data_IF_015749264487
#
_entry.id   IF_015749264487
#
_cell.length_a   1.000
_cell.length_b   1.000
_cell.length_c   1.000
_cell.angle_alpha   90.00
_cell.angle_beta   90.00
_cell.angle_gamma   90.00
#
_symmetry.space_group_name_H-M   'P 1'
#
loop_
_entity.id
_entity.type
_entity.pdbx_description
1 polymer ?
#
# COMPACT_ATOMS: atom_id res chain seq x y z
N UNK A 1 -30.22 -17.98 -18.67
CA UNK A 1 -28.84 -16.98 -16.99
C UNK A 1 -29.36 -15.59 -17.64
N UNK A 2 -30.11 -14.59 -17.09
CA UNK A 2 -30.45 -13.35 -17.78
C UNK A 2 -28.99 -12.75 -16.94
N UNK A 3 -27.91 -12.36 -17.87
CA UNK A 3 -27.32 -11.36 -16.99
C UNK A 3 -27.19 -10.18 -17.11
N UNK A 4 -27.76 -9.55 -16.12
CA UNK A 4 -28.25 -8.17 -15.95
C UNK A 4 -27.01 -7.26 -16.10
N UNK A 5 -27.33 -6.17 -16.46
CA UNK A 5 -25.95 -5.30 -16.86
C UNK A 5 -26.29 -4.44 -15.64
N UNK A 6 -25.29 -4.68 -14.42
CA UNK A 6 -25.12 -3.75 -13.56
C UNK A 6 -24.20 -2.35 -14.25
N UNK A 7 -25.20 -1.76 -14.42
CA UNK A 7 -24.53 -0.40 -14.58
C UNK A 7 -23.51 -0.37 -14.28
N UNK A 8 -22.55 0.79 -14.68
CA UNK A 8 -21.08 0.81 -14.54
C UNK A 8 -21.19 1.80 -13.05
N UNK A 9 -21.89 2.67 -13.00
CA UNK A 9 -21.90 3.66 -11.74
C UNK A 9 -22.55 2.99 -10.66
N UNK A 10 -23.45 2.52 -10.65
CA UNK A 10 -23.96 1.74 -9.44
C UNK A 10 -22.82 1.03 -8.52
N UNK A 11 -21.70 0.80 -9.32
CA UNK A 11 -21.07 0.00 -8.53
C UNK A 11 -19.56 0.39 -8.02
N UNK A 12 -20.12 2.09 -8.34
CA UNK A 12 -19.05 2.83 -7.79
C UNK A 12 -19.33 3.27 -6.59
N UNK A 13 -20.37 3.96 -6.63
CA UNK A 13 -21.21 4.22 -5.28
C UNK A 13 -21.01 2.90 -3.79
N UNK A 14 -21.66 1.82 -3.88
CA UNK A 14 -21.87 1.32 -2.78
C UNK A 14 -20.44 0.70 -2.33
N UNK A 15 -19.16 0.98 -2.84
CA UNK A 15 -17.80 0.72 -1.94
C UNK A 15 -17.34 1.69 -0.47
N UNK A 16 -18.12 2.65 -0.44
CA UNK A 16 -17.66 3.86 0.70
C UNK A 16 -18.25 3.86 1.28
N UNK A 17 -19.56 2.95 1.69
CA UNK A 17 -20.55 3.98 2.86
C UNK A 17 -20.41 3.67 4.33
N UNK A 18 -18.89 2.61 4.82
CA UNK A 18 -18.80 2.02 5.64
C UNK A 18 -17.71 2.92 6.38
N UNK A 19 -16.85 3.94 6.76
CA UNK A 19 -15.73 4.23 7.42
C UNK A 19 -16.14 5.91 7.48
N UNK A 20 -16.82 7.00 8.27
CA UNK A 20 -17.03 8.19 8.59
C UNK A 20 -15.62 8.45 9.24
N UNK A 21 -15.16 7.93 9.49
CA UNK A 21 -13.94 8.45 10.31
C UNK A 21 -12.87 9.49 9.91
N UNK A 22 -13.22 10.55 9.57
CA UNK A 22 -11.99 11.58 9.17
C UNK A 22 -11.38 12.52 10.08
N UNK A 23 -9.98 11.71 10.36
CA UNK A 23 -9.19 12.69 10.95
C UNK A 23 -8.79 13.86 10.80
N UNK A 24 -8.42 14.77 11.36
CA UNK A 24 -7.87 16.19 10.82
C UNK A 24 -6.42 15.70 10.29
N UNK A 25 -6.53 16.07 9.65
CA UNK A 25 -5.04 16.77 9.37
C UNK A 25 -4.10 16.53 10.05
N UNK A 26 -2.55 15.57 9.42
CA UNK A 26 -1.56 16.39 10.76
C UNK A 26 -1.73 15.07 11.55
N UNK A 27 -2.99 14.62 12.11
CA UNK A 27 -3.07 14.00 13.41
C UNK A 27 -1.90 12.55 13.45
N UNK A 28 -1.53 12.41 14.37
CA UNK A 28 -0.68 11.38 14.93
C UNK A 28 -1.79 9.85 15.12
N UNK A 29 -0.72 8.93 14.30
CA UNK A 29 -1.02 7.83 14.36
C UNK A 29 -1.40 7.00 16.09
N UNK A 30 -2.47 6.88 16.38
CA UNK A 30 -2.45 5.80 18.02
C UNK A 30 -3.06 4.68 17.25
N UNK A 31 -2.34 3.82 17.76
CA UNK A 31 -2.33 2.53 17.53
C UNK A 31 -3.63 1.83 18.64
N UNK A 32 -4.84 0.74 18.25
CA UNK A 32 -5.95 0.30 19.31
C UNK A 32 -5.19 -0.79 19.83
N UNK A 33 -6.27 -1.07 20.85
CA UNK A 33 -5.52 -3.06 21.75
C UNK A 33 -5.45 -3.83 20.45
N UNK A 34 -6.43 -3.81 19.60
CA UNK A 34 -6.61 -5.15 18.53
C UNK A 34 -5.44 -4.90 17.76
N UNK A 35 -5.33 -3.65 17.43
CA UNK A 35 -4.21 -3.49 16.01
C UNK A 35 -2.55 -3.96 16.43
N UNK A 36 -2.73 -3.43 18.00
CA UNK A 36 -1.24 -4.00 18.85
C UNK A 36 -1.31 -5.53 18.62
N UNK A 37 -2.59 -5.88 19.23
CA UNK A 37 -2.43 -7.38 19.29
C UNK A 37 -2.10 -8.28 17.95
N UNK A 38 -2.88 -7.57 17.27
CA UNK A 38 -2.21 -8.35 15.58
C UNK A 38 -1.05 -8.57 15.48
N UNK A 39 -0.59 -6.97 15.14
CA UNK A 39 0.79 -6.83 15.24
C UNK A 39 1.60 -7.85 15.93
N UNK A 40 2.00 -8.07 17.60
CA UNK A 40 2.43 -8.99 17.88
C UNK A 40 2.14 -10.39 17.22
N UNK A 41 0.98 -10.77 17.08
CA UNK A 41 0.72 -12.18 16.66
C UNK A 41 1.12 -12.31 15.20
N UNK A 42 1.71 -11.40 14.54
CA UNK A 42 2.01 -11.42 13.35
C UNK A 42 3.68 -11.51 13.14
N UNK A 43 4.31 -10.78 14.55
CA UNK A 43 5.25 -11.16 14.48
C UNK A 43 6.45 -12.40 15.16
N UNK A 44 5.27 -13.22 16.15
CA UNK A 44 5.39 -14.31 16.66
C UNK A 44 5.02 -15.10 15.87
N UNK A 45 4.38 -15.37 14.22
CA UNK A 45 4.25 -16.06 13.64
C UNK A 45 5.44 -15.97 12.93
N UNK A 46 5.95 -14.81 12.25
CA UNK A 46 7.07 -14.51 11.63
C UNK A 46 8.15 -15.26 12.04
N UNK A 47 8.65 -15.36 13.09
CA UNK A 47 9.55 -15.63 14.04
C UNK A 47 9.57 -17.21 14.29
N UNK A 48 8.01 -17.82 14.65
CA UNK A 48 8.34 -19.38 14.73
C UNK A 48 7.64 -20.22 13.82
N UNK A 49 7.24 -19.83 12.61
CA UNK A 49 7.00 -20.57 11.64
C UNK A 49 7.70 -20.19 10.32
N UNK A 50 8.49 -19.13 10.46
CA UNK A 50 8.99 -18.57 9.37
C UNK A 50 10.44 -18.37 9.47
N UNK A 51 11.07 -18.38 10.99
CA UNK A 51 12.08 -18.29 11.28
C UNK A 51 13.22 -16.88 10.44
N UNK A 52 11.87 -16.17 10.56
CA UNK A 52 12.41 -14.78 10.53
C UNK A 52 12.71 -13.99 11.89
N UNK A 53 13.76 -13.03 11.75
CA UNK A 53 14.52 -12.62 13.26
C UNK A 53 13.83 -11.59 13.00
N UNK A 54 13.45 -10.92 13.96
CA UNK A 54 12.98 -9.89 14.61
C UNK A 54 13.24 -8.28 14.06
N UNK A 55 14.98 -8.12 13.78
CA UNK A 55 15.03 -7.06 13.49
C UNK A 55 15.02 -7.06 12.04
N UNK A 56 14.56 -8.19 10.87
CA UNK A 56 14.29 -7.64 9.81
C UNK A 56 13.47 -7.36 9.22
N UNK A 57 12.36 -7.33 10.11
CA UNK A 57 11.27 -6.11 9.96
C UNK A 57 10.96 -4.83 11.07
N UNK A 58 10.88 -4.22 11.12
CA UNK A 58 10.98 -2.86 11.58
C UNK A 58 9.70 -2.75 12.02
N UNK A 59 9.31 -2.56 13.46
CA UNK A 59 7.90 -2.18 14.09
C UNK A 59 7.12 -1.24 13.52
N UNK A 60 8.10 -0.39 12.58
CA UNK A 60 6.53 0.43 11.71
C UNK A 60 6.56 0.24 10.59
N UNK A 61 7.07 -1.24 9.92
CA UNK A 61 6.37 -1.42 8.15
C UNK A 61 5.45 -2.74 8.82
N UNK A 62 5.79 -3.46 10.00
CA UNK A 62 5.01 -4.04 10.59
C UNK A 62 3.58 -3.86 10.97
N UNK A 63 3.43 -2.47 11.49
CA UNK A 63 1.90 -1.70 11.74
C UNK A 63 1.40 -1.54 10.80
N UNK A 64 2.02 -0.87 9.51
CA UNK A 64 1.59 -0.53 8.19
C UNK A 64 1.36 -2.04 7.73
N UNK A 65 2.19 -2.97 7.56
CA UNK A 65 1.43 -4.10 6.90
C UNK A 65 0.31 -4.44 7.36
N UNK A 66 0.24 -4.65 9.01
CA UNK A 66 -0.85 -5.76 9.25
C UNK A 66 -2.25 -4.87 9.43
N UNK A 67 -2.17 -3.41 9.85
CA UNK A 67 -3.08 -2.72 8.89
C UNK A 67 -3.99 -2.62 7.75
N UNK A 68 -2.98 -2.40 6.75
CA UNK A 68 -3.41 -2.59 5.77
C UNK A 68 -3.72 -4.07 5.02
N UNK A 69 -3.63 -4.78 5.82
CA UNK A 69 -3.91 -6.62 5.63
C UNK A 69 -5.19 -6.55 6.40
N UNK A 70 -5.89 -5.63 6.89
CA UNK A 70 -6.89 -5.34 7.60
C UNK A 70 -7.03 -6.41 9.11
N UNK A 71 -5.58 -6.63 9.17
CA UNK A 71 -5.10 -7.05 11.20
C UNK A 71 -5.64 -8.92 10.78
N UNK A 72 -5.52 -9.44 9.66
CA UNK A 72 -5.29 -10.79 9.03
C UNK A 72 -3.79 -11.23 9.56
N UNK A 73 -3.81 -11.74 10.40
CA UNK A 73 -2.25 -12.10 10.94
C UNK A 73 -1.17 -13.51 9.43
N UNK A 74 -2.67 -14.41 9.14
CA UNK A 74 -1.48 -15.02 7.95
C UNK A 74 -1.61 -14.26 7.27
N UNK A 75 -2.52 -13.96 6.61
CA UNK A 75 -2.32 -13.15 5.18
C UNK A 75 -1.10 -12.35 4.79
N UNK A 76 -1.12 -11.64 6.33
CA UNK A 76 -0.03 -10.93 6.64
C UNK A 76 1.13 -11.10 6.67
N UNK A 77 1.22 -11.79 7.33
CA UNK A 77 2.65 -12.99 7.31
C UNK A 77 3.47 -13.55 6.02
N UNK A 78 2.12 -14.20 5.52
CA UNK A 78 2.62 -14.39 4.46
C UNK A 78 2.98 -13.83 3.16
N UNK A 79 2.43 -12.52 3.43
CA UNK A 79 3.12 -11.08 2.41
C UNK A 79 4.26 -10.78 2.78
N UNK A 80 4.36 -11.05 4.38
CA UNK A 80 6.25 -10.09 4.66
C UNK A 80 7.45 -11.29 4.05
N UNK A 81 7.34 -12.87 4.32
CA UNK A 81 7.63 -13.59 3.39
C UNK A 81 8.08 -13.63 2.03
N UNK A 82 6.77 -13.36 1.55
CA UNK A 82 6.66 -12.86 0.36
C UNK A 82 7.83 -12.15 0.02
N UNK A 83 7.72 -10.48 -0.02
CA UNK A 83 8.41 -9.85 0.22
C UNK A 83 10.07 -9.75 0.59
N UNK A 84 10.14 -10.57 1.55
CA UNK A 84 11.16 -10.13 2.26
C UNK A 84 12.16 -11.05 0.97
N UNK A 85 11.86 -12.19 0.70
CA UNK A 85 12.21 -13.42 -0.34
C UNK A 85 12.45 -12.78 -1.97
N UNK A 86 11.50 -11.90 -1.89
CA UNK A 86 11.42 -10.82 -3.49
C UNK A 86 12.58 -9.63 -2.73
N UNK A 87 12.96 -8.78 -1.94
CA UNK A 87 13.79 -8.40 -1.43
C UNK A 87 15.07 -8.47 -1.56
N UNK A 88 15.18 -10.15 -1.30
CA UNK A 88 16.57 -10.40 -0.87
C UNK A 88 17.23 -10.74 -2.70
N UNK A 89 16.41 -10.83 -3.69
CA UNK A 89 16.38 -11.35 -5.16
C UNK A 89 16.59 -9.91 -6.16
N UNK A 90 16.36 -8.63 -4.81
CA UNK A 90 16.56 -7.50 -6.02
C UNK A 90 17.79 -6.81 -5.36
N UNK A 91 18.39 -7.79 -4.51
CA UNK A 91 20.02 -7.12 -3.54
C UNK A 91 19.68 -6.62 -2.21
N UNK A 92 18.47 -6.60 -1.59
CA UNK A 92 18.06 -6.18 -0.17
C UNK A 92 17.87 -6.87 0.61
N UNK A 93 19.01 -8.12 0.85
CA UNK A 93 19.05 -9.06 1.90
C UNK A 93 18.25 -8.79 3.04
N UNK A 94 18.72 -6.97 3.79
CA UNK A 94 19.35 -6.85 5.18
C UNK A 94 17.00 -6.32 5.24
N UNK A 95 16.42 -6.64 4.98
CA UNK A 95 15.09 -6.51 5.06
C UNK A 95 14.61 -5.32 4.76
N UNK A 96 13.40 -4.44 6.19
CA UNK A 96 12.78 -3.33 6.23
C UNK A 96 13.03 -3.42 7.96
N UNK A 97 14.29 -2.16 8.29
CA UNK A 97 14.39 -1.42 9.64
C UNK A 97 13.46 -0.58 9.36
N UNK A 98 13.40 0.11 10.84
CA UNK A 98 12.99 1.30 11.33
C UNK A 98 13.75 2.73 10.93
N UNK A 99 15.15 2.75 10.16
CA UNK A 99 15.96 4.12 9.72
C UNK A 99 15.24 3.37 8.33
N UNK A 100 14.48 4.39 7.86
CA UNK A 100 13.08 4.13 6.86
C UNK A 100 13.47 5.58 5.83
N UNK A 101 14.29 6.16 6.01
CA UNK A 101 15.01 7.15 5.21
C UNK A 101 16.27 6.68 4.36
N UNK A 102 16.49 6.05 3.22
CA UNK A 102 17.33 5.39 2.16
C UNK A 102 18.00 6.57 1.61
N UNK A 103 18.88 7.28 2.07
CA UNK A 103 19.39 8.72 0.98
C UNK A 103 19.96 8.26 -0.51
N UNK A 104 20.75 6.79 -0.29
CA UNK A 104 21.22 6.31 -1.41
C UNK A 104 20.01 5.77 -2.49
N UNK A 105 18.61 5.71 -2.57
CA UNK A 105 17.24 5.37 -3.29
C UNK A 105 16.72 6.58 -3.20
N UNK A 106 16.98 7.75 -2.89
CA UNK A 106 16.26 8.84 -3.26
C UNK A 106 15.74 9.16 -4.53
N UNK A 107 16.64 9.04 -5.58
CA UNK A 107 16.45 9.16 -6.77
C UNK A 107 15.82 8.49 -7.57
N UNK A 108 15.60 6.95 -7.26
CA UNK A 108 14.67 5.87 -7.79
C UNK A 108 13.39 6.91 -7.36
N UNK A 109 13.01 8.02 -6.42
CA UNK A 109 11.27 8.34 -6.07
C UNK A 109 10.91 8.87 -7.44
N UNK A 110 11.92 9.35 -8.32
CA UNK A 110 11.08 10.30 -9.81
C UNK A 110 9.82 9.69 -10.14
N UNK A 111 9.62 8.23 -10.57
CA UNK A 111 8.45 7.86 -11.08
C UNK A 111 6.93 8.03 -10.18
N UNK A 112 7.46 8.63 -8.99
CA UNK A 112 6.25 8.97 -8.31
C UNK A 112 5.89 10.26 -8.23
N UNK A 113 5.00 11.10 -9.22
CA UNK A 113 4.96 12.51 -8.90
C UNK A 113 4.19 12.70 -7.78
N UNK A 114 4.41 14.30 -7.35
CA UNK A 114 4.10 14.77 -6.14
C UNK A 114 2.54 15.09 -6.53
N UNK A 115 1.33 14.23 -5.01
CA UNK A 115 0.05 14.03 -5.72
C UNK A 115 -0.29 14.39 -4.20
N UNK A 116 -1.62 14.91 -3.89
CA UNK A 116 -2.56 15.55 -2.86
C UNK A 116 -3.20 14.02 -2.44
N UNK A 117 -4.48 13.91 -2.07
CA UNK A 117 -5.75 13.81 -1.08
C UNK A 117 -6.56 12.81 -2.39
N UNK A 118 -7.44 12.02 -2.33
CA UNK A 118 -8.62 11.84 -3.12
C UNK A 118 -9.74 12.33 -2.32
N UNK A 119 -10.78 12.10 -2.99
CA UNK A 119 -12.09 12.87 -2.60
C UNK A 119 -12.91 11.96 -1.36
N UNK A 120 -12.12 11.12 -0.60
CA UNK A 120 -12.65 10.29 0.84
C UNK A 120 -11.17 11.37 1.55
N UNK A 121 -10.48 12.11 1.08
CA UNK A 121 -9.01 12.08 1.69
C UNK A 121 -8.08 11.15 2.29
N UNK A 122 -7.98 10.43 1.33
CA UNK A 122 -6.96 9.27 1.37
C UNK A 122 -5.72 9.85 0.32
N UNK A 123 -4.96 9.45 1.04
CA UNK A 123 -3.45 9.72 -0.35
C UNK A 123 -3.83 9.04 -1.59
N UNK A 124 -3.21 9.86 -2.73
CA UNK A 124 -3.39 9.36 -3.92
C UNK A 124 -1.73 8.50 -4.15
N UNK A 125 -1.63 7.03 -4.50
CA UNK A 125 -0.37 6.48 -5.00
C UNK A 125 -0.23 6.93 -6.57
N UNK A 126 0.12 7.88 -7.25
CA UNK A 126 0.54 7.87 -8.68
C UNK A 126 1.54 7.55 -9.09
N UNK A 127 1.93 6.61 -10.09
CA UNK A 127 2.93 6.16 -10.46
C UNK A 127 3.37 6.30 -12.04
N UNK A 128 3.98 7.15 -12.86
CA UNK A 128 4.78 7.26 -13.88
C UNK A 128 5.15 5.68 -14.60
N UNK A 129 4.47 5.39 -15.41
CA UNK A 129 5.05 3.92 -15.98
C UNK A 129 6.12 4.47 -16.95
N UNK A 130 7.18 3.59 -17.91
CA UNK A 130 8.04 3.96 -18.56
C UNK A 130 9.36 4.30 -18.16
N UNK A 131 9.33 3.97 -17.01
CA UNK A 131 10.84 3.47 -16.84
C UNK A 131 11.51 2.44 -16.07
N UNK A 132 12.43 1.67 -16.97
CA UNK A 132 12.63 0.32 -16.37
C UNK A 132 13.84 0.48 -15.50
N UNK A 133 14.19 -0.42 -14.30
CA UNK A 133 14.93 -0.24 -13.14
C UNK A 133 16.08 -1.55 -13.64
N UNK A 134 17.24 -1.10 -14.30
CA UNK A 134 18.56 -1.62 -14.28
C UNK A 134 18.92 -2.45 -13.69
N UNK A 135 19.56 -3.57 -13.54
CA UNK A 135 19.97 -4.46 -12.48
C UNK A 135 20.62 -3.93 -11.18
N UNK A 136 21.71 -2.62 -11.71
CA UNK A 136 22.48 -1.92 -10.77
C UNK A 136 21.63 -1.29 -9.56
N UNK A 137 20.58 -0.61 -9.96
CA UNK A 137 19.22 0.30 -9.56
C UNK A 137 18.36 -0.32 -8.63
N UNK A 138 18.26 -1.81 -8.83
CA UNK A 138 17.45 -3.04 -8.48
C UNK A 138 16.71 -2.89 -6.76
N UNK A 139 18.36 -2.56 -5.81
CA UNK A 139 18.11 -2.36 -4.52
C UNK A 139 17.89 -0.88 -4.30
N UNK A 140 18.12 -0.13 -4.98
CA UNK A 140 17.41 1.45 -4.54
C UNK A 140 16.17 1.82 -4.63
N UNK A 141 15.86 1.16 -5.90
CA UNK A 141 14.33 0.80 -6.44
C UNK A 141 13.48 0.52 -5.28
N UNK A 142 13.84 -0.91 -5.02
CA UNK A 142 13.07 -1.51 -3.95
C UNK A 142 12.99 -0.77 -2.55
N UNK A 143 14.06 -0.05 -1.98
CA UNK A 143 14.24 0.63 -0.83
C UNK A 143 12.99 1.88 -0.98
N UNK A 144 13.21 2.59 -2.28
CA UNK A 144 12.43 3.80 -2.88
C UNK A 144 10.69 3.51 -2.67
N UNK A 145 10.63 2.16 -3.44
CA UNK A 145 9.19 1.75 -3.10
C UNK A 145 8.65 1.24 -1.84
N UNK A 146 9.29 1.08 -0.81
CA UNK A 146 8.94 0.89 0.26
C UNK A 146 9.14 2.52 1.05
N UNK A 147 10.18 3.09 1.22
CA UNK A 147 9.86 4.62 1.23
C UNK A 147 8.53 5.42 1.41
N UNK A 148 8.42 5.03 -0.20
CA UNK A 148 7.34 5.72 -0.76
C UNK A 148 5.75 4.91 -0.32
N UNK A 149 5.90 3.73 -0.24
CA UNK A 149 5.00 3.02 0.25
C UNK A 149 4.59 3.35 1.78
N UNK A 150 5.25 3.28 2.81
CA UNK A 150 5.13 3.94 4.25
C UNK A 150 5.16 5.79 4.15
N UNK A 151 5.66 6.58 3.27
CA UNK A 151 4.72 7.83 3.35
C UNK A 151 3.55 7.89 3.07
N UNK A 152 2.77 7.26 1.76
CA UNK A 152 1.90 7.56 1.46
C UNK A 152 0.50 7.21 2.55
N UNK A 153 1.26 6.01 3.98
CA UNK A 153 0.35 5.92 4.70
C UNK A 153 0.62 6.44 5.71
N UNK A 154 1.35 7.37 6.26
CA UNK A 154 1.76 7.96 7.42
C UNK A 154 0.53 9.07 7.92
N UNK A 155 -0.61 8.98 7.32
CA UNK A 155 -1.45 9.34 7.52
C UNK A 155 -2.58 8.60 8.22
N UNK A 156 -3.45 8.49 9.46
CA UNK A 156 -4.24 7.65 9.94
C UNK A 156 -5.24 7.16 9.07
N UNK A 157 -5.96 8.26 8.14
CA UNK A 157 -6.96 8.13 7.00
C UNK A 157 -6.65 7.12 6.10
N UNK A 158 -5.46 7.33 5.37
CA UNK A 158 -5.17 6.51 4.27
C UNK A 158 -5.06 5.32 5.30
N UNK A 159 -4.12 4.99 6.27
CA UNK A 159 -3.83 4.14 6.66
C UNK A 159 -4.98 2.63 6.86
N UNK A 160 -6.08 3.56 7.01
CA UNK A 160 -7.24 2.75 7.53
C UNK A 160 -7.94 2.34 6.59
N UNK A 161 -8.36 3.51 5.86
CA UNK A 161 -9.18 3.30 4.66
C UNK A 161 -8.30 3.25 3.59
N UNK A 162 -7.37 2.92 3.51
CA UNK A 162 -6.95 2.46 2.15
C UNK A 162 -6.37 3.14 0.87
N UNK A 163 -6.17 3.55 -0.22
CA UNK A 163 -5.62 4.49 -1.19
C UNK A 163 -6.34 4.97 -2.32
N UNK A 164 -5.99 5.74 -3.21
CA UNK A 164 -6.04 5.99 -4.65
C UNK A 164 -5.01 5.30 -5.22
N UNK A 165 -4.74 4.32 -6.00
CA UNK A 165 -3.88 3.74 -6.57
C UNK A 165 -3.66 4.00 -8.27
N UNK A 166 -3.18 4.86 -8.53
CA UNK A 166 -2.84 5.38 -10.13
C UNK A 166 -1.40 4.99 -10.94
N UNK A 167 -1.72 4.24 -12.32
CA UNK A 167 -0.38 3.54 -12.73
C UNK A 167 -0.94 4.97 -14.23
N UNK A 168 0.15 5.60 -14.61
CA UNK A 168 0.23 6.44 -15.64
C UNK A 168 0.63 5.32 -16.85
N UNK A 169 0.17 5.03 -17.67
CA UNK A 169 1.12 4.34 -18.67
C UNK A 169 1.13 5.45 -19.80
N UNK A 170 0.90 6.58 -19.93
CA UNK A 170 1.16 7.49 -21.56
C UNK A 170 2.53 7.66 -21.27
N UNK A 171 3.68 7.74 -21.14
CA UNK A 171 4.66 7.87 -20.86
C UNK A 171 5.74 6.84 -21.19
N UNK A 172 4.80 5.63 -21.77
CA UNK A 172 5.81 4.13 -21.90
C UNK A 172 6.79 4.21 -23.04
N UNK A 173 7.31 3.87 -22.74
CA UNK A 173 8.12 3.72 -24.50
C UNK A 173 8.33 2.20 -24.76
N UNK A 174 7.50 1.60 -25.88
CA UNK A 174 7.48 0.53 -26.09
C UNK A 174 8.76 -0.09 -26.70
N UNK A 175 9.06 1.07 -27.04
CA UNK A 175 10.58 0.25 -27.92
C UNK A 175 11.91 0.46 -26.94
N UNK A 176 11.94 0.80 -25.75
CA UNK A 176 12.50 0.45 -24.76
C UNK A 176 13.18 -1.42 -24.48
N UNK A 177 14.45 -1.63 -24.69
CA UNK A 177 14.71 -3.03 -24.59
C UNK A 177 14.51 -3.66 -23.71
N UNK A 178 14.28 -4.65 -23.25
CA UNK A 178 13.77 -6.22 -21.72
C UNK A 178 15.20 -5.61 -21.29
N UNK A 179 15.60 -5.56 -20.11
CA UNK A 179 16.56 -5.65 -19.02
C UNK A 179 16.16 -7.03 -18.49
N UNK A 180 15.24 -7.82 -18.30
CA UNK A 180 14.99 -9.58 -17.85
C UNK A 180 14.81 -9.36 -16.88
N UNK A 181 14.50 -8.63 -15.82
CA UNK A 181 14.03 -8.43 -14.60
C UNK A 181 12.65 -8.36 -14.36
N UNK A 182 12.16 -8.51 -15.30
CA UNK A 182 10.71 -6.90 -14.73
C UNK A 182 9.37 -8.17 -14.15
N UNK A 183 9.67 -9.65 -14.89
CA UNK A 183 9.29 -10.45 -13.71
C UNK A 183 9.30 -10.07 -11.94
N UNK A 184 10.43 -10.15 -12.11
CA UNK A 184 10.87 -10.10 -10.41
C UNK A 184 10.43 -8.34 -9.90
N UNK A 185 10.58 -7.66 -10.36
CA UNK A 185 10.30 -5.97 -10.04
C UNK A 185 8.38 -6.08 -9.97
N UNK A 186 7.63 -7.04 -11.06
CA UNK A 186 6.34 -6.64 -11.12
C UNK A 186 5.88 -7.90 -9.52
N UNK A 187 6.31 -9.01 -9.11
CA UNK A 187 6.27 -9.77 -8.02
C UNK A 187 6.22 -8.88 -6.85
N UNK A 188 7.66 -7.90 -6.54
CA UNK A 188 7.44 -7.38 -5.49
C UNK A 188 6.39 -6.14 -5.47
N UNK A 189 6.35 -5.52 -6.52
CA UNK A 189 5.49 -4.94 -6.28
C UNK A 189 3.91 -5.22 -5.40
N UNK A 190 3.33 -6.55 -6.55
CA UNK A 190 2.62 -7.27 -5.79
C UNK A 190 2.44 -8.21 -4.20
N UNK A 191 3.65 -8.51 -3.77
CA UNK A 191 4.21 -8.81 -2.26
C UNK A 191 3.70 -7.27 -1.20
N UNK A 192 3.91 -5.87 -2.01
CA UNK A 192 3.47 -4.68 -0.63
C UNK A 192 2.10 -5.29 -0.46
N UNK A 193 2.29 -5.20 0.99
CA UNK A 193 0.53 -5.09 2.02
C UNK A 193 -0.11 -3.85 1.46
N UNK A 194 -0.58 -3.85 0.13
CA UNK A 194 -1.53 -2.51 0.09
C UNK A 194 -2.72 -2.46 0.14
N UNK A 195 -3.98 -1.87 0.67
CA UNK A 195 -5.06 -1.60 0.52
C UNK A 195 -5.97 -0.89 -0.56
N UNK A 196 -5.34 -0.72 -2.05
CA UNK A 196 -6.10 0.04 -2.97
C UNK A 196 -8.24 -0.18 -2.79
N UNK A 197 -8.76 1.12 -3.09
CA UNK A 197 -9.80 1.02 -3.13
C UNK A 197 -10.25 1.63 -4.51
N UNK A 198 -9.61 1.80 -5.41
CA UNK A 198 -10.00 2.47 -6.23
C UNK A 198 -8.12 1.81 -7.37
N UNK A 199 -8.13 1.46 -8.12
CA UNK A 199 -6.96 0.82 -9.32
C UNK A 199 -7.25 1.48 -10.59
N UNK A 200 -6.88 2.64 -10.83
CA UNK A 200 -6.77 3.43 -12.61
C UNK A 200 -5.53 2.87 -13.02
N UNK A 201 -5.91 2.14 -14.50
CA UNK A 201 -4.30 2.22 -15.25
C UNK A 201 -4.76 3.40 -16.21
N UNK A 202 -4.05 3.82 -16.18
CA UNK A 202 -4.16 5.30 -17.20
C UNK A 202 -3.43 5.02 -18.23
N UNK A 203 -3.95 5.72 -19.37
CA UNK A 203 -2.92 6.39 -20.53
C UNK A 203 -2.46 5.22 -21.44
N UNK A 204 -3.11 3.52 -21.25
CA UNK A 204 -3.15 2.38 -22.15
C UNK A 204 -3.93 2.76 -23.56
N UNK A 205 -3.58 2.09 -24.34
CA UNK A 205 -3.89 2.23 -26.09
C UNK A 205 -5.03 1.52 -25.88
N UNK A 206 -6.33 1.77 -27.00
CA UNK A 206 -7.34 1.07 -27.31
C UNK A 206 -7.69 0.16 -27.16
N UNK A 207 -6.60 -0.82 -28.07
CA UNK A 207 -6.34 -1.96 -28.35
C UNK A 207 -6.34 -2.75 -27.49
N UNK A 208 -5.39 -2.35 -26.29
CA UNK A 208 -4.86 -2.89 -25.25
C UNK A 208 -6.17 -3.05 -23.85
N UNK A 209 -6.36 -1.95 -24.04
CA UNK A 209 -7.66 -1.72 -22.98
C UNK A 209 -8.88 -2.84 -23.21
N UNK A 210 -9.30 -3.09 -24.55
CA UNK A 210 -10.17 -4.02 -25.18
C UNK A 210 -9.70 -5.41 -24.43
N UNK A 211 -8.06 -5.64 -25.39
CA UNK A 211 -7.75 -6.79 -25.01
C UNK A 211 -7.85 -6.91 -23.34
N UNK A 212 -7.60 -6.00 -22.21
CA UNK A 212 -7.05 -6.55 -20.81
C UNK A 212 -8.95 -6.50 -20.54
N UNK A 213 -9.81 -5.86 -20.65
CA UNK A 213 -10.93 -5.96 -20.57
C UNK A 213 -12.01 -7.10 -20.73
N UNK A 214 -11.68 -7.75 -21.71
CA UNK A 214 -11.76 -8.94 -22.13
C UNK A 214 -11.35 -10.39 -21.09
N UNK A 215 -9.79 -10.18 -21.19
CA UNK A 215 -8.91 -10.63 -20.51
C UNK A 215 -9.62 -11.19 -18.39
N UNK A 216 -9.72 -9.76 -17.90
CA UNK A 216 -10.39 -9.81 -16.99
C UNK A 216 -11.83 -10.54 -17.06
N UNK A 217 -12.87 -10.49 -17.78
CA UNK A 217 -14.28 -11.17 -18.31
C UNK A 217 -13.38 -12.53 -17.40
N UNK A 218 -12.77 -13.12 -18.08
CA UNK A 218 -12.52 -14.41 -18.32
C UNK A 218 -11.99 -14.79 -16.82
N UNK A 219 -10.34 -13.93 -16.55
CA UNK A 219 -10.00 -13.95 -15.32
C UNK A 219 -11.35 -13.95 -13.91
N UNK A 220 -12.20 -13.30 -14.21
CA UNK A 220 -13.58 -12.94 -13.27
C UNK A 220 -13.92 -14.47 -12.65
N UNK A 221 -13.53 -15.48 -13.41
CA UNK A 221 -14.34 -16.62 -12.79
C UNK A 221 -13.15 -17.20 -11.57
N UNK A 222 -11.65 -16.93 -11.78
CA UNK A 222 -11.07 -17.87 -10.79
C UNK A 222 -10.30 -16.70 -9.26
N UNK A 223 -10.70 -15.21 -10.35
CA UNK A 223 -10.33 -13.76 -9.01
C UNK A 223 -11.06 -13.43 -8.46
N UNK A 224 -11.30 -13.06 -6.93
CA UNK A 224 -12.16 -12.23 -6.40
C UNK A 224 -12.79 -11.56 -6.91
N UNK A 225 -13.66 -11.32 -7.47
CA UNK A 225 -14.50 -10.11 -8.12
C UNK A 225 -13.86 -8.67 -7.21
N UNK A 226 -14.06 -8.74 -6.03
CA UNK A 226 -13.74 -7.46 -5.27
C UNK A 226 -12.73 -6.76 -5.71
N UNK A 227 -11.22 -7.47 -6.14
CA UNK A 227 -10.03 -7.24 -6.70
C UNK A 227 -10.76 -6.58 -7.80
N UNK A 228 -10.79 -7.63 -9.12
CA UNK A 228 -11.39 -6.73 -10.00
C UNK A 228 -12.45 -6.23 -9.82
N UNK A 229 -13.45 -5.45 -9.69
CA UNK A 229 -14.20 -4.42 -9.29
C UNK A 229 -13.58 -3.50 -8.95
N UNK A 230 -12.05 -3.04 -8.56
CA UNK A 230 -11.49 -2.06 -8.39
C UNK A 230 -10.49 -1.64 -9.61
N UNK A 231 -10.54 -2.18 -10.14
CA UNK A 231 -9.54 -2.35 -11.54
C UNK A 231 -10.12 -1.71 -12.87
N UNK A 232 -9.81 -0.07 -12.87
CA UNK A 232 -10.20 0.31 -14.15
C UNK A 232 -9.12 0.83 -15.09
N UNK A 233 -9.74 0.81 -16.41
CA UNK A 233 -8.10 0.92 -17.56
C UNK A 233 -9.39 2.16 -18.14
N UNK A 234 -8.50 3.27 -18.24
CA UNK A 234 -9.31 4.67 -18.26
C UNK A 234 -8.00 5.38 -19.21
N UNK A 235 -8.56 6.64 -19.68
CA UNK A 235 -7.89 7.73 -20.24
C UNK A 235 -7.24 8.42 -19.11
N UNK A 236 -5.93 9.22 -19.50
CA UNK A 236 -5.31 9.97 -17.81
C UNK A 236 -6.25 10.83 -18.07
N UNK A 237 -7.18 11.50 -18.82
CA UNK A 237 -7.92 12.53 -18.48
C UNK A 237 -9.35 12.34 -17.78
N UNK A 238 -9.68 10.84 -18.19
CA UNK A 238 -10.51 9.90 -17.06
C UNK A 238 -10.17 9.78 -15.84
N UNK A 239 -8.85 9.80 -15.37
CA UNK A 239 -8.25 9.29 -14.56
C UNK A 239 -8.01 10.79 -13.17
N UNK A 240 -7.77 11.69 -14.08
CA UNK A 240 -7.74 13.22 -13.30
C UNK A 240 -9.34 13.66 -13.12
N UNK A 241 -10.04 13.45 -13.80
CA UNK A 241 -11.68 13.71 -12.98
C UNK A 241 -12.06 13.21 -12.15
N UNK A 242 -11.64 11.91 -11.54
CA UNK A 242 -11.54 11.00 -10.48
C UNK A 242 -10.69 11.61 -9.29
N UNK A 243 -10.07 12.72 -9.14
CA UNK A 243 -9.45 13.07 -8.49
C UNK A 243 -9.71 14.41 -8.40
N UNK A 244 -9.20 15.50 -7.01
CA UNK A 244 -9.13 16.85 -6.86
C UNK A 244 -8.40 16.95 -7.89
N UNK A 245 -8.38 18.56 -8.62
CA UNK A 245 -7.89 18.67 -9.37
C UNK A 245 -6.10 19.48 -8.51
N UNK A 246 -6.60 19.97 -7.14
CA UNK A 246 -5.61 20.36 -6.55
C UNK A 246 -4.49 19.13 -6.37
N UNK A 247 -4.75 18.25 -6.08
CA UNK A 247 -4.66 16.51 -5.72
C UNK A 247 -3.18 16.22 -6.52
N UNK A 248 -3.77 16.54 -7.96
CA UNK A 248 -3.33 15.81 -9.38
C UNK A 248 -2.03 16.23 -9.74
N UNK A 249 -1.03 15.55 -10.35
CA UNK A 249 -0.05 15.80 -10.90
C UNK A 249 0.52 16.92 -11.46
N UNK A 250 1.45 17.64 -11.36
CA UNK A 250 1.59 19.10 -12.32
C UNK A 250 1.50 18.82 -13.50
N UNK A 251 2.83 17.61 -14.32
CA UNK A 251 2.96 17.30 -15.64
C UNK A 251 1.25 16.94 -16.59
N UNK A 252 -0.07 16.42 -15.40
CA UNK A 252 -0.66 15.94 -16.34
C UNK A 252 -2.31 17.64 -16.18
N UNK A 253 -1.65 19.12 -15.69
CA UNK A 253 -2.17 19.90 -15.51
C UNK A 253 -2.92 20.26 -14.20
N UNK A 254 -2.64 19.34 -13.06
CA UNK A 254 -3.06 19.37 -11.80
C UNK A 254 -2.03 20.21 -11.30
N UNK A 255 -2.23 20.57 -9.45
CA UNK A 255 -1.57 21.50 -8.68
C UNK A 255 -0.07 20.25 -7.95
N UNK A 256 -0.33 19.57 -8.23
CA UNK A 256 0.81 18.65 -7.23
C UNK A 256 0.27 18.26 -5.47
N UNK A 257 -1.02 18.46 -5.60
CA UNK A 257 -1.04 18.22 -3.95
C UNK A 257 -0.38 19.24 -2.89
N UNK A 258 0.04 20.53 -3.23
CA UNK A 258 0.98 21.21 -2.52
C UNK A 258 1.90 20.90 -2.41
N UNK A 259 2.60 19.81 -2.90
CA UNK A 259 4.03 19.19 -2.76
C UNK A 259 4.76 20.07 -3.53
N UNK A 260 5.68 20.47 -2.98
CA UNK A 260 7.45 21.55 -3.72
C UNK A 260 8.15 20.67 -4.00
N UNK A 261 8.35 19.21 -2.99
CA UNK A 261 9.97 18.79 -3.20
C UNK A 261 9.79 17.69 -2.52
N UNK A 262 9.35 16.61 -3.15
CA UNK A 262 8.65 14.89 -3.15
C UNK A 262 9.70 14.47 -2.49
N UNK A 263 11.12 14.83 -2.57
CA UNK A 263 11.88 14.04 -1.54
C UNK A 263 11.87 14.67 -0.14
N UNK A 264 11.97 15.76 0.60
CA UNK A 264 11.43 16.55 1.72
C UNK A 264 9.81 15.98 2.04
N UNK A 265 9.01 15.68 0.81
CA UNK A 265 7.75 15.29 1.76
C UNK A 265 7.87 14.00 2.09
N UNK A 266 8.45 13.08 1.43
CA UNK A 266 8.23 11.90 1.98
C UNK A 266 9.60 11.60 3.27
N UNK A 267 10.30 12.39 3.46
CA UNK A 267 11.18 12.54 4.57
C UNK A 267 10.38 12.52 5.98
N UNK A 268 9.24 13.86 5.90
CA UNK A 268 8.89 14.54 6.26
C UNK A 268 7.69 13.23 7.23
N UNK A 269 6.99 12.78 5.99
CA UNK A 269 6.08 11.70 6.19
C UNK A 269 6.74 10.91 7.18
N UNK A 270 8.15 9.93 6.46
CA UNK A 270 8.54 8.71 6.89
C UNK A 270 8.49 9.04 8.81
N UNK A 271 9.10 10.38 9.31
CA UNK A 271 9.38 11.00 10.05
C UNK A 271 7.71 11.51 11.06
N UNK A 272 6.81 11.29 10.41
CA UNK A 272 5.85 11.38 11.37
C UNK A 272 4.94 9.88 11.65
N UNK A 273 5.52 8.44 11.28
CA UNK A 273 5.13 7.22 11.64
C UNK A 273 5.77 7.08 12.87
N UNK A 274 4.73 6.72 13.39
CA UNK A 274 4.52 6.54 15.11
C UNK A 274 4.56 4.92 15.19
N UNK A 275 6.50 4.72 15.87
CA UNK A 275 6.63 3.37 15.98
C UNK A 275 5.43 2.39 17.51
N UNK A 276 5.07 1.26 17.04
CA UNK A 276 3.99 0.45 17.93
C UNK A 276 4.56 0.14 19.15
N UNK A 277 4.13 0.41 20.18
CA UNK A 277 4.65 -0.61 21.62
C UNK A 277 4.25 -1.56 21.40
N UNK A 278 5.56 -2.69 20.99
CA UNK A 278 4.88 -4.00 21.15
C UNK A 278 5.67 -4.29 22.45
N UNK A 279 6.10 -4.01 23.52
CA UNK A 279 6.90 -4.32 24.76
C UNK A 279 5.66 -5.32 25.63
N UNK A 280 4.51 -5.24 25.84
CA UNK A 280 3.93 -5.29 26.82
C UNK A 280 2.55 -6.56 26.14
N UNK A 281 2.96 -7.84 26.36
CA UNK A 281 1.76 -8.34 25.90
C UNK A 281 0.61 -8.67 26.57
N UNK A 282 -1.08 -9.22 26.27
CA UNK A 282 -1.74 -9.09 27.37
C UNK A 282 -1.87 -10.41 28.58
N UNK A 283 -0.41 -11.37 28.41
CA UNK A 283 -0.08 -11.95 29.84
C UNK A 283 -0.31 -11.36 30.80
N UNK A 284 -0.06 -9.94 30.87
CA UNK A 284 -0.72 -9.49 32.21
C UNK A 284 -1.87 -8.71 32.55
N UNK A 285 -2.68 -9.31 31.48
CA UNK A 285 -4.10 -9.36 31.58
C UNK A 285 -5.01 -10.57 32.28
N UNK A 286 -4.71 -11.65 31.69
CA UNK A 286 -5.19 -13.15 32.40
C UNK A 286 -5.01 -13.34 33.85
N UNK A 287 -3.56 -12.96 34.37
CA UNK A 287 -3.43 -12.77 35.95
C UNK A 287 -4.47 -11.68 36.86
N UNK A 288 -4.61 -10.81 35.90
CA UNK A 288 -5.75 -9.75 36.55
C UNK A 288 -7.02 -10.25 36.74
N UNK A 289 -7.43 -10.84 35.63
CA UNK A 289 -9.09 -11.33 35.36
C UNK A 289 -9.27 -12.74 36.39
N UNK A 290 -7.87 -13.47 36.59
CA UNK A 290 -7.68 -14.59 37.46
C UNK A 290 -8.08 -14.13 39.37
N UNK A 291 -7.53 -13.08 39.37
CA UNK A 291 -7.21 -12.52 40.37
C UNK A 291 -9.21 -11.65 41.14
N UNK A 292 -9.11 -10.78 39.59
CA UNK A 292 -10.47 -10.24 39.81
C UNK A 292 -11.49 -11.22 40.14
N UNK A 293 -11.63 -12.63 39.70
CA UNK A 293 -12.86 -13.54 39.35
C UNK A 293 -12.41 -14.04 40.73
N UNK A 294 -11.48 -14.60 41.75
CA UNK A 294 -11.29 -15.27 42.64
C UNK A 294 -12.28 -14.27 43.94
N UNK A 295 -11.96 -12.75 43.92
CA UNK A 295 -12.18 -11.84 44.60
C UNK A 295 -14.05 -11.86 44.66
N UNK A 296 -14.44 -12.13 43.75
CA UNK A 296 -16.31 -12.20 43.33
C UNK A 296 -16.56 -13.35 44.34
N UNK A 297 -15.83 -14.43 44.22
CA UNK A 297 -16.54 -15.38 45.46
C UNK A 297 -16.52 -15.34 46.97
N UNK A 298 -16.13 -14.48 47.55
CA UNK A 298 -15.68 -14.46 48.70
C UNK A 298 -16.71 -13.45 49.25
N UNK A 299 -17.52 -12.50 48.90
CA UNK A 299 -19.14 -11.99 49.40
C UNK A 299 -20.29 -12.94 49.29
#
# INVERSE_FOLDING_TARGET
>A
MVIKEISREDTFSASFSDSESSYPDGSTIIYSDGELDAMRQVRAKLTTDHGIESSRVGSVFLAVATINCKLRVDETAEKIVKLLGLMEKLGCPDGIDDELWKPDAKHELHPYPPVGTDNRGCSITWIRGGNRVSKEEERNHAHACIMQYLSVHADPTTLRNGLSFIIDMSGKDDKQAKVGNEKTVQAFYQAIPQRPQIILIAGSSFIMRTIINKSIKLASLFIKQKVLGRIHFVSVDDALSRVPLKSAPVYCGGEGGGVKCYKEWVKERLGQLTKPDLSEGPEQSADNLADSLAQTKIE
#
